data_IF_167137998507
#
_entry.id   IF_167137998507
#
_cell.length_a   1.000
_cell.length_b   1.000
_cell.length_c   1.000
_cell.angle_alpha   90.00
_cell.angle_beta   90.00
_cell.angle_gamma   90.00
#
_symmetry.space_group_name_H-M   'P 1'
#
loop_
_entity.id
_entity.type
_entity.pdbx_description
1 polymer ?
#
# COMPACT_ATOMS: atom_id res chain seq x y z
N UNK A 1 -91.71 18.41 53.08
CA UNK A 1 -91.24 19.55 53.24
C UNK A 1 -90.99 20.27 51.68
N UNK A 2 -91.60 21.71 51.65
CA UNK A 2 -90.96 22.77 51.43
C UNK A 2 -90.84 22.08 49.61
N UNK A 3 -91.27 23.04 48.16
CA UNK A 3 -92.46 24.00 48.31
C UNK A 3 -92.12 24.50 46.37
N UNK A 4 -92.86 24.78 45.57
CA UNK A 4 -92.46 26.07 44.48
C UNK A 4 -91.63 26.52 43.78
N UNK A 5 -91.75 26.30 42.54
CA UNK A 5 -92.46 27.19 41.91
C UNK A 5 -92.31 26.95 40.29
N UNK A 6 -93.07 27.28 39.48
CA UNK A 6 -93.32 27.47 37.99
C UNK A 6 -92.76 29.00 37.56
N UNK A 7 -92.39 28.87 35.99
CA UNK A 7 -92.89 30.13 35.51
C UNK A 7 -91.15 30.65 35.08
N UNK A 8 -91.06 31.30 33.67
CA UNK A 8 -91.19 30.97 32.36
C UNK A 8 -90.64 31.62 31.55
N UNK A 9 -90.55 31.13 30.24
CA UNK A 9 -89.97 32.01 28.80
C UNK A 9 -88.61 33.15 28.49
N UNK A 10 -87.91 33.24 27.68
CA UNK A 10 -88.45 33.01 26.11
C UNK A 10 -87.31 33.06 25.03
N UNK A 11 -87.02 32.39 24.32
CA UNK A 11 -86.33 32.93 22.86
C UNK A 11 -84.66 33.11 23.00
N UNK A 12 -83.51 32.31 21.71
CA UNK A 12 -83.89 32.86 20.40
C UNK A 12 -83.29 31.62 19.64
N UNK A 13 -83.46 30.98 18.44
CA UNK A 13 -83.30 30.78 16.88
C UNK A 13 -81.53 30.42 17.18
N UNK A 14 -81.00 29.28 17.04
CA UNK A 14 -80.72 28.90 15.25
C UNK A 14 -80.72 27.28 14.99
N UNK A 15 -81.09 27.17 14.10
CA UNK A 15 -80.98 25.71 13.20
C UNK A 15 -79.46 25.82 12.79
N UNK A 16 -78.42 24.62 12.83
CA UNK A 16 -78.31 24.10 11.77
C UNK A 16 -77.14 23.16 12.00
N UNK A 17 -77.38 22.10 11.71
CA UNK A 17 -76.69 20.77 10.63
C UNK A 17 -74.90 20.80 10.91
N UNK A 18 -74.65 19.38 11.87
CA UNK A 18 -73.08 19.28 10.92
C UNK A 18 -72.83 18.67 9.82
N UNK A 19 -71.74 19.47 9.49
CA UNK A 19 -71.46 19.01 8.38
C UNK A 19 -69.77 18.84 8.43
N UNK A 20 -69.24 18.00 8.00
CA UNK A 20 -67.66 17.67 8.35
C UNK A 20 -67.04 18.23 7.02
N UNK A 21 -65.73 18.58 7.44
CA UNK A 21 -65.22 19.63 6.69
C UNK A 21 -64.25 18.56 5.62
N UNK A 22 -64.10 19.18 3.94
CA UNK A 22 -63.51 18.22 2.88
C UNK A 22 -62.53 17.44 2.98
N UNK A 23 -61.97 16.48 2.34
CA UNK A 23 -60.76 16.17 2.17
C UNK A 23 -60.18 17.32 1.23
N UNK A 24 -58.85 17.81 1.25
CA UNK A 24 -58.58 18.80 0.34
C UNK A 24 -56.72 18.48 0.20
N UNK A 25 -56.90 18.31 -0.94
CA UNK A 25 -55.81 18.08 -1.94
C UNK A 25 -54.44 17.72 -1.56
N UNK A 26 -54.09 16.41 -2.02
CA UNK A 26 -52.80 15.73 -1.88
C UNK A 26 -52.05 16.64 -2.94
N UNK A 27 -50.96 17.77 -2.33
CA UNK A 27 -50.03 18.38 -2.98
C UNK A 27 -48.95 17.23 -3.29
N UNK A 28 -48.82 16.91 -4.99
CA UNK A 28 -48.12 16.37 -5.57
C UNK A 28 -46.54 16.98 -4.64
N UNK A 29 -45.55 16.06 -4.42
CA UNK A 29 -44.41 16.33 -3.85
C UNK A 29 -43.52 16.25 -5.12
N UNK A 30 -43.18 17.02 -5.76
CA UNK A 30 -42.07 17.27 -7.01
C UNK A 30 -40.75 16.36 -6.33
N UNK A 31 -40.58 15.20 -7.30
CA UNK A 31 -40.02 14.36 -6.92
C UNK A 31 -38.60 15.62 -7.86
N UNK A 32 -37.18 15.89 -6.53
CA UNK A 32 -36.58 16.89 -6.62
C UNK A 32 -35.69 17.04 -5.90
N UNK A 33 -36.06 16.66 -4.58
CA UNK A 33 -35.10 16.84 -3.24
C UNK A 33 -34.46 15.59 -2.72
N UNK A 34 -33.61 15.04 -3.69
CA UNK A 34 -32.38 13.67 -3.27
C UNK A 34 -30.94 14.52 -3.94
N UNK A 35 -30.72 15.20 -4.47
CA UNK A 35 -29.52 15.72 -4.95
C UNK A 35 -29.13 17.04 -3.79
N UNK A 36 -29.40 16.84 -2.93
CA UNK A 36 -27.98 17.27 -1.88
C UNK A 36 -27.69 16.47 -1.03
N UNK A 37 -26.58 15.70 -1.66
CA UNK A 37 -25.12 14.99 -1.02
C UNK A 37 -24.98 15.98 -0.08
N UNK A 38 -24.63 15.94 1.20
CA UNK A 38 -24.36 16.94 1.88
C UNK A 38 -22.38 16.42 1.47
N UNK A 39 -21.99 17.68 0.93
CA UNK A 39 -20.69 17.46 0.45
C UNK A 39 -19.93 18.58 1.85
N UNK A 40 -20.07 17.58 2.79
CA UNK A 40 -19.09 17.45 3.85
C UNK A 40 -17.85 16.66 4.03
N UNK A 41 -16.62 17.74 3.57
CA UNK A 41 -15.32 16.95 3.48
C UNK A 41 -15.41 15.76 4.49
N UNK A 42 -14.61 14.86 4.26
CA UNK A 42 -14.46 13.88 5.19
C UNK A 42 -13.28 14.61 6.12
N UNK A 43 -12.97 14.01 7.39
CA UNK A 43 -11.96 14.64 7.94
C UNK A 43 -10.77 14.60 7.45
N UNK A 44 -9.81 14.91 7.42
CA UNK A 44 -8.51 14.74 7.52
C UNK A 44 -8.15 12.81 8.20
N UNK A 45 -7.47 11.95 7.26
CA UNK A 45 -7.32 10.62 7.62
C UNK A 45 -5.63 11.10 8.67
N UNK A 46 -5.75 10.48 9.23
CA UNK A 46 -4.47 10.69 9.88
C UNK A 46 -3.98 9.23 9.41
N UNK A 47 -2.30 9.30 8.99
CA UNK A 47 -1.22 8.85 8.55
C UNK A 47 -0.86 7.78 9.48
N UNK A 48 -0.98 6.46 9.63
CA UNK A 48 -1.01 5.68 10.17
C UNK A 48 0.81 5.30 10.74
N UNK A 49 1.56 4.63 9.31
CA UNK A 49 2.78 4.62 9.78
C UNK A 49 3.94 6.34 9.33
N UNK A 50 4.82 6.02 10.58
CA UNK A 50 5.92 7.64 10.62
C UNK A 50 7.26 6.93 9.89
N UNK A 51 8.05 7.49 9.36
CA UNK A 51 9.21 7.63 9.16
C UNK A 51 9.80 9.29 10.11
N UNK A 52 10.99 8.72 10.01
CA UNK A 52 11.75 10.16 10.63
C UNK A 52 12.42 10.62 9.78
N UNK A 53 11.99 10.67 8.25
CA UNK A 53 12.59 11.71 7.47
C UNK A 53 11.88 11.33 6.36
N UNK A 54 11.87 12.07 5.31
CA UNK A 54 11.19 11.80 3.96
C UNK A 54 12.23 11.58 2.84
N UNK A 55 13.73 11.63 3.26
CA UNK A 55 14.59 11.62 2.28
C UNK A 55 15.05 9.85 1.68
N UNK A 56 15.77 9.48 0.97
CA UNK A 56 16.02 8.04 0.55
C UNK A 56 16.76 6.98 1.14
N UNK A 57 17.08 7.76 2.50
CA UNK A 57 17.65 6.83 3.64
C UNK A 57 16.43 6.80 4.69
N UNK A 58 16.29 8.35 5.15
CA UNK A 58 15.28 7.91 6.75
C UNK A 58 13.70 7.56 6.05
N UNK A 59 13.33 7.66 4.79
CA UNK A 59 11.98 7.64 4.64
C UNK A 59 11.92 6.06 4.81
N UNK A 60 13.02 4.93 5.28
CA UNK A 60 12.67 3.61 4.98
C UNK A 60 12.83 2.94 6.41
N UNK A 61 12.25 3.78 7.65
CA UNK A 61 12.50 3.19 8.67
C UNK A 61 11.63 3.26 9.40
N UNK A 62 11.10 2.79 9.97
CA UNK A 62 10.00 3.14 11.72
C UNK A 62 9.98 3.79 12.36
N UNK A 63 9.82 5.02 12.82
CA UNK A 63 9.93 6.11 13.48
C UNK A 63 9.94 5.28 15.24
N UNK A 64 9.50 4.55 15.30
CA UNK A 64 9.41 3.59 16.99
C UNK A 64 10.53 2.68 17.01
N UNK A 65 11.56 2.27 16.30
CA UNK A 65 12.98 1.36 16.13
C UNK A 65 13.71 1.91 15.81
N UNK A 66 13.49 3.47 14.93
CA UNK A 66 14.74 3.85 14.58
C UNK A 66 15.51 4.59 15.76
N UNK A 67 16.96 4.26 15.48
CA UNK A 67 18.23 4.83 16.35
C UNK A 67 19.32 5.69 15.62
N UNK A 68 19.16 5.76 14.16
CA UNK A 68 19.97 6.28 13.48
C UNK A 68 20.53 5.38 12.29
N UNK A 69 20.35 6.24 11.06
CA UNK A 69 20.80 5.43 9.85
C UNK A 69 22.07 4.92 9.51
N UNK A 70 21.37 2.95 9.45
CA UNK A 70 22.65 1.91 9.60
C UNK A 70 23.78 2.25 8.32
N UNK A 71 24.93 1.39 8.19
CA UNK A 71 26.19 1.48 7.50
C UNK A 71 25.52 0.67 6.03
N UNK A 72 26.35 0.78 4.73
CA UNK A 72 25.54 0.14 3.35
C UNK A 72 25.74 -1.51 3.90
N UNK A 73 26.78 -1.70 4.62
CA UNK A 73 26.76 -3.18 5.03
C UNK A 73 25.72 -3.89 5.90
N UNK A 74 25.37 -3.02 6.81
CA UNK A 74 24.54 -3.07 8.23
C UNK A 74 23.07 -3.15 7.61
N UNK A 75 22.43 -2.34 6.52
CA UNK A 75 21.83 -2.10 5.79
C UNK A 75 21.38 -3.44 5.35
N UNK A 76 22.26 -4.23 3.96
CA UNK A 76 22.32 -5.07 3.30
C UNK A 76 22.17 -6.84 3.82
N UNK A 77 22.68 -6.51 5.07
CA UNK A 77 22.66 -7.62 6.19
C UNK A 77 21.05 -7.81 6.37
N UNK A 78 21.02 -6.72 7.47
CA UNK A 78 19.44 -6.48 7.57
C UNK A 78 18.22 -6.97 6.61
N UNK A 79 18.37 -6.38 5.65
CA UNK A 79 17.38 -6.52 4.46
C UNK A 79 17.79 -7.90 3.98
N UNK A 80 18.48 -8.76 4.10
CA UNK A 80 18.84 -9.64 3.83
C UNK A 80 18.04 -10.98 4.44
N UNK A 81 18.17 -10.83 5.73
CA UNK A 81 17.60 -11.83 7.08
C UNK A 81 16.52 -11.17 7.27
N UNK A 82 15.61 -10.12 7.15
CA UNK A 82 14.71 -9.79 7.13
C UNK A 82 13.91 -10.48 6.14
N UNK A 83 14.07 -9.83 4.70
CA UNK A 83 13.30 -10.60 3.62
C UNK A 83 13.17 -12.14 3.93
N UNK A 84 14.40 -12.95 4.10
CA UNK A 84 14.01 -14.37 4.28
C UNK A 84 13.22 -15.08 5.82
N UNK A 85 12.92 -14.42 6.61
CA UNK A 85 12.55 -14.42 7.68
C UNK A 85 10.76 -14.14 7.32
N UNK A 86 10.58 -12.89 7.04
CA UNK A 86 8.97 -12.72 5.99
C UNK A 86 8.80 -13.82 5.27
N UNK A 87 9.43 -13.94 4.14
CA UNK A 87 9.28 -15.41 3.07
C UNK A 87 8.88 -16.56 3.95
N UNK A 88 10.03 -16.70 5.16
CA UNK A 88 9.86 -18.27 6.01
C UNK A 88 8.45 -17.99 6.35
N UNK A 89 8.35 -17.06 7.12
CA UNK A 89 7.16 -16.86 8.06
C UNK A 89 5.66 -16.83 7.71
N UNK A 90 5.49 -16.39 6.22
CA UNK A 90 4.31 -16.02 5.32
C UNK A 90 4.52 -17.54 5.01
N UNK A 91 5.52 -18.45 4.93
CA UNK A 91 4.96 -19.83 4.01
C UNK A 91 4.74 -20.99 5.32
N UNK A 92 5.31 -20.89 6.20
CA UNK A 92 5.42 -21.43 7.51
C UNK A 92 3.67 -21.34 7.87
N UNK A 93 3.24 -19.95 7.43
CA UNK A 93 1.68 -19.66 8.07
C UNK A 93 0.41 -20.05 6.87
N UNK A 94 1.13 -20.18 5.85
CA UNK A 94 -0.06 -20.51 4.86
C UNK A 94 -0.43 -19.01 4.07
N UNK A 95 0.33 -18.13 4.32
CA UNK A 95 0.15 -16.32 3.87
C UNK A 95 0.55 -16.46 2.05
N UNK A 96 -0.15 -16.46 1.70
CA UNK A 96 -0.31 -15.67 0.13
C UNK A 96 0.30 -14.49 -0.08
N UNK A 97 1.89 -14.29 -0.24
CA UNK A 97 2.60 -13.30 -0.48
C UNK A 97 3.69 -13.50 -1.81
N UNK A 98 3.95 -12.44 -2.61
CA UNK A 98 5.00 -12.51 -3.54
C UNK A 98 5.60 -11.20 -3.50
N UNK A 99 7.34 -11.09 -4.48
CA UNK A 99 7.59 -9.97 -4.42
C UNK A 99 7.26 -8.95 -5.51
N UNK A 100 7.32 -7.96 -5.04
CA UNK A 100 6.70 -6.88 -6.07
C UNK A 100 7.74 -5.52 -6.43
N UNK A 101 7.66 -4.57 -7.52
CA UNK A 101 8.19 -3.38 -7.88
C UNK A 101 9.62 -3.67 -7.50
N UNK A 102 10.84 -3.13 -6.83
CA UNK A 102 12.06 -2.98 -7.34
C UNK A 102 12.62 -4.08 -6.46
N UNK A 103 11.83 -4.72 -5.71
CA UNK A 103 12.48 -6.70 -4.97
C UNK A 103 12.09 -7.70 -5.91
N UNK A 104 11.28 -7.21 -6.76
CA UNK A 104 11.04 -8.39 -8.38
C UNK A 104 12.23 -7.78 -9.55
N UNK A 105 12.31 -6.81 -9.51
CA UNK A 105 13.19 -6.53 -10.38
C UNK A 105 14.53 -7.05 -9.66
N UNK A 106 15.28 -7.03 -8.71
CA UNK A 106 16.39 -7.24 -7.98
C UNK A 106 16.26 -9.01 -8.08
N UNK A 107 15.08 -10.17 -8.31
CA UNK A 107 14.85 -11.00 -8.57
C UNK A 107 15.38 -11.15 -9.79
N UNK A 108 14.84 -10.22 -10.67
CA UNK A 108 14.98 -10.48 -12.22
C UNK A 108 16.14 -11.32 -12.62
N UNK A 109 17.55 -9.85 -11.84
CA UNK A 109 18.81 -9.77 -12.29
C UNK A 109 19.20 -11.19 -12.05
N UNK A 110 19.11 -11.38 -10.73
CA UNK A 110 20.22 -13.01 -9.68
C UNK A 110 18.92 -13.40 -9.04
N UNK A 111 17.86 -12.82 -8.48
CA UNK A 111 17.47 -13.56 -7.45
C UNK A 111 17.81 -12.98 -6.32
N UNK A 112 18.40 -11.79 -6.31
CA UNK A 112 18.35 -11.13 -5.01
C UNK A 112 18.63 -9.80 -4.93
N UNK A 113 18.80 -8.96 -3.62
CA UNK A 113 18.37 -7.41 -3.95
C UNK A 113 19.38 -6.59 -4.90
N UNK A 114 18.70 -5.41 -4.82
CA UNK A 114 19.36 -4.50 -5.84
C UNK A 114 20.36 -3.91 -4.70
N UNK A 115 21.86 -3.69 -4.58
CA UNK A 115 22.74 -3.39 -3.80
C UNK A 115 22.22 -1.70 -3.39
N UNK A 116 21.79 -1.16 -3.92
CA UNK A 116 21.54 0.24 -3.71
C UNK A 116 19.70 0.48 -3.26
N UNK A 117 19.12 -0.22 -3.11
CA UNK A 117 18.01 -0.19 -3.33
C UNK A 117 17.63 -0.32 -1.43
N UNK A 118 16.57 0.20 -0.98
CA UNK A 118 16.26 0.29 0.73
C UNK A 118 15.49 -0.40 0.74
N UNK A 119 14.51 -0.26 -0.18
CA UNK A 119 13.14 -0.79 0.17
C UNK A 119 13.03 -2.36 -0.51
N UNK A 120 11.89 -3.24 0.58
CA UNK A 120 11.89 -4.43 0.17
C UNK A 120 9.94 -4.27 0.12
N UNK A 121 9.55 -4.23 -1.24
CA UNK A 121 8.21 -4.30 -1.66
C UNK A 121 7.59 -5.96 -1.66
N UNK A 122 6.50 -6.00 -0.93
CA UNK A 122 5.85 -7.03 -1.09
C UNK A 122 4.46 -7.04 -1.15
N UNK A 123 3.49 -8.21 -2.28
CA UNK A 123 2.15 -7.76 -2.79
C UNK A 123 1.57 -9.22 -1.71
N UNK A 124 0.16 -8.90 -1.04
CA UNK A 124 -0.87 -9.76 -0.96
C UNK A 124 -2.33 -10.32 -1.29
N UNK A 125 -2.90 -10.54 -1.53
CA UNK A 125 -4.12 -10.82 -1.71
C UNK A 125 -4.98 -10.48 -0.85
N UNK A 126 -6.35 -9.83 -0.79
CA UNK A 126 -7.70 -9.32 -0.04
C UNK A 126 -7.21 -10.76 0.57
N UNK A 127 -7.71 -12.02 0.62
CA UNK A 127 -7.97 -12.66 1.94
C UNK A 127 -6.63 -12.61 2.46
N UNK A 128 -5.78 -12.60 2.20
CA UNK A 128 -4.66 -12.85 3.14
C UNK A 128 -3.60 -11.68 4.20
N UNK A 129 -4.52 -10.36 3.30
CA UNK A 129 -4.91 -9.42 4.12
C UNK A 129 -5.14 -9.08 5.36
N UNK A 130 -6.46 -9.89 5.00
CA UNK A 130 -7.21 -9.51 5.94
C UNK A 130 -7.12 -11.09 6.80
N UNK A 131 -6.83 -12.16 6.40
CA UNK A 131 -6.14 -13.11 8.19
C UNK A 131 -4.53 -12.50 8.44
N UNK A 132 -3.98 -11.64 8.13
CA UNK A 132 -3.05 -11.29 8.70
C UNK A 132 -3.73 -9.97 9.33
N UNK A 133 -4.53 -9.52 9.35
CA UNK A 133 -5.34 -8.47 10.58
C UNK A 133 -6.24 -8.87 11.29
N UNK A 134 -6.75 -10.35 11.11
CA UNK A 134 -7.63 -10.76 12.07
C UNK A 134 -6.42 -11.80 12.77
N UNK A 135 -5.12 -12.38 12.87
CA UNK A 135 -4.59 -13.49 13.22
C UNK A 135 -3.05 -13.14 14.15
N UNK A 136 -3.10 -12.54 12.88
CA UNK A 136 -1.41 -12.38 12.71
C UNK A 136 -0.93 -10.71 13.42
N UNK A 137 -1.70 -9.43 13.20
CA UNK A 137 -1.30 -8.43 13.55
C UNK A 137 -1.21 -8.20 14.85
N UNK A 138 -0.11 -7.72 14.93
CA UNK A 138 1.38 -7.30 16.46
C UNK A 138 1.76 -8.59 16.69
N UNK A 139 1.96 -9.93 15.73
CA UNK A 139 2.40 -10.91 16.09
C UNK A 139 4.37 -10.36 16.12
N UNK A 140 4.91 -10.46 17.01
CA UNK A 140 6.53 -11.07 17.27
C UNK A 140 7.05 -12.03 16.78
N UNK A 141 7.76 -11.93 15.10
CA UNK A 141 8.36 -13.19 15.17
C UNK A 141 10.04 -13.30 15.53
N UNK A 142 10.57 -13.84 16.13
CA UNK A 142 11.66 -14.41 16.45
C UNK A 142 12.62 -15.54 15.03
N UNK A 143 13.21 -14.35 14.60
CA UNK A 143 14.09 -15.54 13.45
C UNK A 143 15.76 -15.93 14.17
N UNK A 144 15.99 -17.24 14.36
CA UNK A 144 17.28 -17.56 14.88
C UNK A 144 18.34 -17.97 13.68
N UNK A 145 19.29 -17.02 13.38
CA UNK A 145 20.29 -17.88 12.55
C UNK A 145 21.05 -18.80 12.95
N UNK A 146 21.15 -19.91 12.70
CA UNK A 146 21.68 -21.11 12.47
C UNK A 146 23.57 -20.99 12.78
N UNK A 147 23.96 -19.83 12.11
CA UNK A 147 25.59 -19.97 12.92
C UNK A 147 25.53 -18.29 13.01
N UNK A 148 24.80 -17.62 13.78
CA UNK A 148 25.02 -16.45 14.55
C UNK A 148 24.23 -16.51 15.99
N UNK A 149 24.88 -16.45 16.85
CA UNK A 149 24.18 -15.36 18.41
C UNK A 149 23.29 -14.53 17.99
N UNK A 150 22.97 -13.51 17.49
CA UNK A 150 22.05 -12.74 17.27
C UNK A 150 20.99 -13.39 17.09
N UNK A 151 19.84 -13.10 17.54
CA UNK A 151 18.89 -13.35 17.64
C UNK A 151 17.98 -12.03 16.61
N UNK A 152 17.13 -12.24 16.00
CA UNK A 152 16.44 -10.99 15.40
C UNK A 152 14.83 -11.38 15.56
N UNK A 153 14.32 -10.08 15.99
CA UNK A 153 13.41 -9.80 16.00
C UNK A 153 12.34 -8.99 15.13
N UNK A 154 11.22 -9.67 14.53
CA UNK A 154 10.19 -8.87 13.51
C UNK A 154 9.00 -8.42 14.23
N UNK A 155 8.23 -7.25 13.52
CA UNK A 155 6.69 -6.72 14.13
C UNK A 155 6.00 -7.19 13.24
N UNK A 156 4.97 -7.93 12.96
CA UNK A 156 4.32 -7.67 12.04
C UNK A 156 2.89 -6.69 12.03
N UNK A 157 3.12 -5.40 11.77
CA UNK A 157 2.39 -4.51 11.95
C UNK A 157 1.37 -4.12 10.73
N UNK A 158 -0.52 -4.16 10.66
CA UNK A 158 -1.07 -3.96 10.18
C UNK A 158 -1.69 -2.93 10.13
N UNK A 159 -1.85 -2.12 9.08
CA UNK A 159 -2.22 -0.76 9.48
C UNK A 159 -4.06 -0.85 9.36
N UNK A 160 -4.84 0.04 10.50
CA UNK A 160 -6.27 -0.37 10.81
C UNK A 160 -7.30 0.01 9.31
N UNK A 161 -6.26 0.53 8.44
CA UNK A 161 -6.64 1.17 7.03
C UNK A 161 -6.88 0.63 6.21
N UNK A 162 -6.29 -0.87 6.67
CA UNK A 162 -5.86 -2.16 5.41
C UNK A 162 -7.15 -2.64 4.90
N UNK A 163 -8.68 -2.40 5.57
CA UNK A 163 -10.01 -3.21 5.05
C UNK A 163 -10.51 -1.97 4.05
N UNK A 164 -10.29 -0.47 3.93
CA UNK A 164 -10.19 0.55 3.05
C UNK A 164 -9.49 0.01 1.53
N UNK A 165 -9.96 -0.42 0.69
CA UNK A 165 -9.33 -0.96 -0.32
C UNK A 165 -9.00 -0.01 -1.46
N UNK A 166 -10.23 0.88 -1.39
CA UNK A 166 -9.70 2.30 -1.76
C UNK A 166 -8.75 3.11 -1.25
N UNK A 167 -7.85 4.26 -2.22
CA UNK A 167 -7.09 4.69 -1.66
C UNK A 167 -7.08 5.79 -0.64
N UNK A 168 -8.30 6.39 -0.44
CA UNK A 168 -8.75 7.46 0.53
C UNK A 168 -8.03 9.01 0.40
N UNK A 169 -7.60 9.40 1.28
CA UNK A 169 -6.87 10.73 1.25
C UNK A 169 -5.39 10.74 0.83
N UNK A 170 -5.18 9.15 0.70
CA UNK A 170 -3.49 8.85 0.50
C UNK A 170 -2.58 8.64 1.04
N UNK A 171 -2.67 9.17 2.70
CA UNK A 171 -2.24 9.15 3.64
C UNK A 171 -1.99 7.50 4.50
N UNK A 172 -2.85 6.44 4.19
CA UNK A 172 -2.53 5.06 4.08
C UNK A 172 -2.38 3.83 3.02
N UNK A 173 -1.54 4.26 2.15
CA UNK A 173 -1.39 3.38 1.07
C UNK A 173 -0.75 2.13 1.16
N UNK A 174 0.14 2.08 2.22
CA UNK A 174 0.77 0.58 2.59
C UNK A 174 -0.21 -0.06 3.90
N UNK A 175 -0.81 -1.31 3.88
CA UNK A 175 -1.92 -1.71 4.28
C UNK A 175 -1.22 -2.54 5.83
N UNK A 176 0.38 -3.08 5.68
CA UNK A 176 1.05 -3.56 6.85
C UNK A 176 2.51 -3.38 6.19
N UNK A 177 3.62 -3.87 7.52
CA UNK A 177 4.83 -3.60 7.46
C UNK A 177 5.33 -5.11 8.39
N UNK A 178 6.29 -5.60 8.07
CA UNK A 178 7.65 -6.09 8.63
C UNK A 178 8.28 -5.78 9.51
N UNK A 179 8.85 -5.46 10.25
CA UNK A 179 9.42 -4.13 11.26
C UNK A 179 10.86 -5.04 11.59
N UNK A 180 12.09 -4.72 11.36
CA UNK A 180 13.29 -5.01 12.33
C UNK A 180 13.27 -4.08 13.62
N UNK A 181 13.41 -4.94 15.12
CA UNK A 181 12.94 -3.62 15.91
C UNK A 181 14.17 -3.75 16.24
N UNK A 182 15.31 -3.72 15.45
CA UNK A 182 16.65 -3.66 16.36
C UNK A 182 16.98 -1.92 15.42
N UNK A 183 16.53 -2.09 14.57
CA UNK A 183 16.81 -0.82 13.95
C UNK A 183 15.98 0.70 13.23
N UNK A 184 15.04 -0.26 12.80
CA UNK A 184 13.45 -0.05 12.05
C UNK A 184 13.64 0.47 10.67
N UNK A 185 14.46 -0.62 9.75
CA UNK A 185 13.98 -0.80 8.71
C UNK A 185 12.88 -1.76 8.50
N UNK A 186 12.15 -2.13 7.17
CA UNK A 186 11.00 -2.70 7.28
C UNK A 186 10.68 -2.88 5.66
N UNK A 187 9.71 -4.19 6.08
CA UNK A 187 9.00 -4.43 4.67
C UNK A 187 7.92 -3.87 4.15
N UNK A 188 7.48 -3.20 3.22
CA UNK A 188 6.16 -2.58 2.91
C UNK A 188 5.66 -3.57 2.36
N UNK A 189 4.06 -4.25 2.56
CA UNK A 189 3.20 -4.76 2.04
C UNK A 189 2.18 -4.19 1.55
N UNK A 190 1.75 -4.94 0.55
CA UNK A 190 0.46 -3.37 -0.05
C UNK A 190 -0.52 -4.98 -0.37
N UNK A 191 -1.77 -4.63 -0.53
CA UNK A 191 -2.99 -5.20 -0.53
C UNK A 191 -3.03 -5.46 -1.92
N UNK A 192 -3.32 -6.23 -2.68
CA UNK A 192 -4.12 -6.06 -3.84
C UNK A 192 -5.80 -7.08 -3.83
N UNK A 193 -6.37 -5.78 -5.03
CA UNK A 193 -7.83 -6.34 -4.62
C UNK A 193 -9.01 -5.67 -5.97
N UNK A 194 -9.85 -6.65 -6.43
CA UNK A 194 -10.73 -5.96 -7.02
C UNK A 194 -11.17 -4.45 -6.67
N UNK A 195 -11.16 -3.56 -7.28
CA UNK A 195 -12.04 -1.89 -6.09
C UNK A 195 -13.17 -1.89 -6.88
N UNK A 196 -13.08 -1.60 -8.72
CA UNK A 196 -13.68 -0.92 -8.98
C UNK A 196 -14.81 -2.23 -9.97
N UNK A 197 -15.19 -3.30 -9.82
CA UNK A 197 -15.83 -4.63 -11.13
C UNK A 197 -16.35 -3.80 -11.80
N UNK A 198 -17.03 -3.09 -11.36
CA UNK A 198 -18.43 -2.60 -12.12
C UNK A 198 -18.24 -1.95 -13.45
N UNK A 199 -16.72 -1.04 -13.79
CA UNK A 199 -16.08 -0.37 -14.87
C UNK A 199 -14.78 -0.43 -15.08
N UNK A 200 -14.45 -1.49 -14.24
CA UNK A 200 -13.34 -2.35 -14.76
C UNK A 200 -13.03 -3.62 -14.45
N UNK A 201 -13.94 -4.77 -14.66
CA UNK A 201 -13.85 -6.37 -13.79
C UNK A 201 -12.61 -6.93 -14.89
N UNK A 202 -12.14 -7.58 -13.42
CA UNK A 202 -10.99 -8.65 -13.66
C UNK A 202 -9.90 -7.50 -13.07
N UNK A 203 -9.86 -6.59 -12.89
CA UNK A 203 -8.14 -5.39 -12.42
C UNK A 203 -8.01 -5.63 -11.25
N UNK A 204 -7.42 -5.45 -10.68
CA UNK A 204 -6.76 -6.03 -9.66
C UNK A 204 -5.69 -4.49 -9.30
N UNK A 205 -5.73 -4.07 -8.36
CA UNK A 205 -5.14 -2.66 -7.99
C UNK A 205 -4.86 -2.51 -6.08
N UNK A 206 -3.83 -2.33 -6.36
CA UNK A 206 -3.30 -1.37 -4.83
C UNK A 206 -4.01 -0.03 -4.51
N UNK A 207 -3.51 0.53 -3.31
CA UNK A 207 -3.89 2.05 -3.37
C UNK A 207 -2.91 2.89 -3.83
N UNK A 208 -1.92 2.18 -4.29
CA UNK A 208 -0.97 3.01 -5.26
C UNK A 208 -1.30 3.47 -6.93
N UNK A 209 -2.31 2.56 -7.24
CA UNK A 209 -2.73 2.71 -8.41
C UNK A 209 -1.89 1.46 -9.49
N UNK A 210 -1.03 0.75 -8.93
CA UNK A 210 -0.68 -0.13 -9.76
C UNK A 210 -1.91 -1.18 -9.73
N UNK A 211 -1.91 -1.34 -11.12
CA UNK A 211 -2.71 -1.77 -11.79
C UNK A 211 -2.87 -3.53 -12.57
N UNK A 212 -3.20 -4.36 -12.19
CA UNK A 212 -2.77 -5.73 -12.64
C UNK A 212 -4.18 -6.56 -13.31
N UNK A 213 -4.19 -7.17 -14.62
CA UNK A 213 -5.12 -8.26 -14.82
C UNK A 213 -4.78 -9.25 -13.82
N UNK A 214 -5.95 -10.21 -14.02
CA UNK A 214 -5.78 -11.26 -12.97
C UNK A 214 -4.83 -12.17 -13.45
N UNK A 215 -4.36 -12.03 -15.09
CA UNK A 215 -4.24 -12.99 -15.66
C UNK A 215 -2.09 -12.45 -15.70
N UNK A 216 -2.40 -11.42 -15.14
CA UNK A 216 -0.60 -10.85 -14.92
C UNK A 216 0.07 -11.83 -14.11
N UNK A 217 -0.84 -11.78 -12.82
CA UNK A 217 -0.58 -12.21 -11.28
C UNK A 217 -0.34 -13.65 -11.49
N UNK A 218 -1.69 -14.35 -11.74
CA UNK A 218 -2.27 -15.58 -11.42
C UNK A 218 -2.03 -16.98 -12.57
N UNK A 219 -1.43 -17.80 -12.75
CA UNK A 219 -0.94 -18.52 -11.54
C UNK A 219 0.43 -18.12 -11.24
N UNK A 220 0.63 -17.65 -9.96
CA UNK A 220 2.08 -17.09 -9.28
C UNK A 220 2.85 -18.32 -9.74
N UNK A 221 4.25 -17.74 -9.90
CA UNK A 221 5.45 -19.28 -10.29
C UNK A 221 6.10 -19.06 -8.65
N UNK A 222 6.10 -20.17 -8.65
CA UNK A 222 8.02 -20.47 -7.46
C UNK A 222 9.04 -20.57 -7.89
N UNK A 223 9.82 -19.83 -7.16
CA UNK A 223 10.96 -19.58 -7.48
C UNK A 223 11.86 -18.98 -6.19
N UNK A 224 13.27 -18.62 -6.07
CA UNK A 224 13.95 -18.12 -4.82
C UNK A 224 14.26 -16.60 -4.74
N UNK A 225 14.37 -16.23 -3.87
CA UNK A 225 14.88 -14.83 -3.65
C UNK A 225 15.32 -14.76 -2.22
N UNK A 226 16.71 -14.38 -2.32
CA UNK A 226 17.69 -14.28 -1.43
C UNK A 226 18.10 -15.65 -0.57
N UNK A 227 18.05 -16.74 -1.21
CA UNK A 227 18.38 -18.26 -1.01
C UNK A 227 17.09 -18.86 -0.04
N UNK A 228 15.67 -18.51 -0.36
CA UNK A 228 14.95 -19.02 0.48
C UNK A 228 13.49 -18.85 -0.67
N UNK A 229 12.58 -20.20 -0.90
CA UNK A 229 11.80 -19.87 -1.86
C UNK A 229 10.91 -18.74 -1.71
N UNK A 230 10.17 -17.76 -3.06
CA UNK A 230 9.71 -17.01 -2.93
C UNK A 230 8.68 -16.91 -4.18
N UNK A 231 7.43 -16.54 -4.57
CA UNK A 231 6.48 -16.11 -5.52
C UNK A 231 6.69 -14.92 -6.01
N UNK A 232 6.53 -15.12 -7.55
CA UNK A 232 6.27 -14.06 -8.30
C UNK A 232 4.97 -14.02 -8.87
N UNK A 233 4.69 -12.66 -9.85
CA UNK A 233 3.74 -12.48 -11.14
C UNK A 233 4.22 -13.75 -12.11
N UNK A 234 3.08 -14.69 -12.67
CA UNK A 234 2.77 -14.85 -13.64
C UNK A 234 3.92 -14.27 -15.00
N UNK A 235 3.16 -12.83 -15.44
CA UNK A 235 3.60 -12.22 -16.63
C UNK A 235 4.72 -11.16 -16.01
N UNK A 236 5.64 -11.82 -14.81
CA UNK A 236 6.59 -10.71 -14.73
C UNK A 236 7.16 -9.58 -15.46
N UNK A 237 7.86 -10.28 -16.56
CA UNK A 237 8.50 -9.61 -17.27
C UNK A 237 7.93 -8.32 -18.00
N UNK A 238 6.67 -8.65 -18.42
CA UNK A 238 5.68 -7.33 -19.14
C UNK A 238 5.48 -6.55 -17.51
N UNK A 239 4.82 -7.02 -16.65
CA UNK A 239 5.00 -5.87 -15.17
C UNK A 239 6.28 -5.01 -15.09
N UNK A 240 7.42 -5.75 -15.31
CA UNK A 240 8.77 -4.99 -15.15
C UNK A 240 8.66 -3.95 -16.33
N UNK A 241 8.88 -4.05 -17.74
CA UNK A 241 8.87 -3.24 -18.58
C UNK A 241 7.60 -2.23 -18.31
N UNK A 242 6.66 -2.66 -17.69
CA UNK A 242 5.47 -1.44 -17.60
C UNK A 242 5.88 -0.53 -16.56
N UNK A 243 6.56 -0.83 -15.68
CA UNK A 243 7.28 -0.18 -14.33
C UNK A 243 8.49 0.75 -14.45
N UNK A 244 9.10 -0.26 -14.96
CA UNK A 244 10.89 0.53 -14.95
C UNK A 244 11.14 0.41 -16.56
N UNK A 245 11.03 0.07 -17.23
CA UNK A 245 10.94 0.26 -18.78
C UNK A 245 12.07 -0.93 -19.13
N UNK A 246 11.97 -0.78 -20.28
CA UNK A 246 13.65 -1.84 -21.32
C UNK A 246 14.70 -1.94 -20.65
N UNK A 247 15.27 -0.53 -20.34
CA UNK A 247 16.29 -0.02 -19.82
C UNK A 247 16.78 -0.55 -18.28
N UNK A 248 15.83 -0.83 -17.65
CA UNK A 248 16.20 -1.22 -16.38
C UNK A 248 16.78 -2.77 -16.14
N UNK A 249 16.42 -3.63 -17.55
CA UNK A 249 16.56 -5.10 -17.86
C UNK A 249 17.70 -4.95 -18.38
N UNK A 250 18.71 -3.99 -18.86
CA UNK A 250 19.68 -3.99 -20.00
C UNK A 250 20.89 -3.11 -19.66
N UNK A 251 20.59 -1.69 -18.73
CA UNK A 251 21.52 -0.90 -18.44
C UNK A 251 22.45 -2.29 -17.25
N UNK A 252 23.96 -1.44 -17.39
CA UNK A 252 24.53 -2.95 -16.16
C UNK A 252 25.35 -1.43 -15.72
N UNK A 253 25.19 -0.37 -15.91
CA UNK A 253 25.36 0.29 -14.57
C UNK A 253 24.84 1.43 -14.08
N UNK A 254 24.49 1.30 -12.34
CA UNK A 254 23.96 1.88 -12.00
C UNK A 254 23.85 2.12 -10.48
N UNK A 255 23.42 3.32 -9.85
CA UNK A 255 23.63 3.71 -8.58
C UNK A 255 25.28 3.71 -7.96
N UNK A 256 25.82 3.67 -9.01
CA UNK A 256 27.52 3.50 -8.61
C UNK A 256 27.55 1.96 -8.73
N UNK A 257 26.89 1.49 -9.16
CA UNK A 257 27.29 -0.13 -9.18
C UNK A 257 27.77 -0.54 -10.67
N UNK A 258 28.18 -1.97 -10.93
CA UNK A 258 28.70 -2.00 -12.03
C UNK A 258 27.92 -3.84 -12.22
N UNK A 259 27.19 -4.42 -13.37
CA UNK A 259 26.55 -5.85 -13.18
C UNK A 259 27.99 -6.25 -14.36
N UNK A 260 28.09 -7.15 -13.49
CA UNK A 260 29.54 -8.15 -13.64
C UNK A 260 28.40 -9.42 -14.30
N UNK A 261 28.63 -10.17 -15.79
CA UNK A 261 27.89 -10.83 -16.32
C UNK A 261 28.40 -12.41 -15.65
N UNK A 262 29.83 -12.12 -15.14
CA UNK A 262 30.65 -13.60 -14.78
C UNK A 262 30.08 -14.31 -14.05
N UNK A 263 29.91 -12.98 -12.99
CA UNK A 263 29.89 -13.44 -11.18
C UNK A 263 28.31 -13.37 -11.05
N UNK A 264 27.69 -12.65 -11.97
CA UNK A 264 26.19 -12.12 -11.97
C UNK A 264 25.52 -11.77 -10.78
N UNK A 265 26.50 -10.79 -10.55
CA UNK A 265 26.56 -9.90 -9.55
C UNK A 265 26.63 -8.32 -9.77
N UNK A 266 25.94 -7.50 -9.35
CA UNK A 266 26.29 -6.56 -8.73
C UNK A 266 26.96 -5.88 -8.28
N UNK A 267 28.40 -5.35 -8.61
CA UNK A 267 29.29 -5.18 -8.50
C UNK A 267 29.53 -3.66 -7.68
N UNK A 268 29.65 -3.08 -6.47
CA UNK A 268 30.14 -1.43 -5.77
C UNK A 268 30.78 -0.81 -6.98
N UNK A 269 31.14 -0.08 -7.62
CA UNK A 269 32.27 0.80 -7.71
C UNK A 269 32.90 2.07 -7.25
N UNK A 270 33.60 1.42 -6.15
CA UNK A 270 34.37 2.03 -5.10
C UNK A 270 34.85 3.44 -5.25
N UNK A 271 35.31 3.72 -6.50
CA UNK A 271 35.79 4.95 -6.93
C UNK A 271 34.41 6.16 -6.98
N UNK A 272 33.32 5.66 -7.97
CA UNK A 272 32.17 6.58 -7.77
C UNK A 272 31.68 6.65 -6.89
N UNK A 273 31.28 5.60 -5.49
CA UNK A 273 30.68 6.00 -4.47
C UNK A 273 31.87 6.47 -3.91
N UNK A 274 33.10 6.87 -3.65
CA UNK A 274 33.86 8.10 -2.58
C UNK A 274 33.38 9.19 -3.64
N UNK A 275 33.21 9.33 -4.70
CA UNK A 275 32.79 10.54 -5.42
C UNK A 275 31.38 11.28 -4.91
N UNK A 276 30.54 10.34 -5.64
CA UNK A 276 29.73 10.38 -4.36
C UNK A 276 29.01 10.47 -3.26
N UNK A 277 29.53 10.24 -2.31
CA UNK A 277 30.11 10.53 -0.89
C UNK A 277 30.82 11.98 -0.57
N UNK A 278 31.06 12.28 -1.17
CA UNK A 278 31.33 14.02 -1.18
C UNK A 278 30.40 15.25 -1.77
N UNK A 279 29.57 14.68 -2.17
CA UNK A 279 28.36 15.49 -2.50
C UNK A 279 27.36 15.82 -1.24
N UNK A 280 27.24 17.23 -1.49
CA UNK A 280 26.09 17.50 -0.70
C UNK A 280 24.49 16.56 -0.61
N UNK A 281 23.88 16.69 0.39
CA UNK A 281 22.44 16.08 -0.07
C UNK A 281 21.66 16.55 -1.35
N UNK A 282 21.59 18.01 -1.16
CA UNK A 282 21.25 18.48 -2.59
C UNK A 282 21.71 18.00 -4.02
N UNK A 283 23.11 18.36 -3.80
CA UNK A 283 23.49 17.64 -5.43
C UNK A 283 23.32 16.13 -5.40
N UNK A 284 22.88 15.02 -4.47
CA UNK A 284 22.59 14.32 -4.81
C UNK A 284 21.52 14.00 -5.11
N UNK A 285 20.42 14.50 -4.58
CA UNK A 285 18.81 14.34 -4.59
C UNK A 285 18.82 15.05 -6.38
N UNK A 286 19.73 16.21 -6.79
CA UNK A 286 19.81 16.41 -7.82
C UNK A 286 19.87 15.41 -8.71
N UNK A 287 21.44 15.19 -8.89
CA UNK A 287 21.73 14.12 -9.61
C UNK A 287 20.66 12.68 -9.81
N UNK A 288 20.37 12.55 -8.48
CA UNK A 288 18.65 11.33 -8.74
C UNK A 288 17.48 12.27 -9.17
N UNK A 289 17.50 13.21 -9.26
CA UNK A 289 15.94 13.68 -9.61
C UNK A 289 16.25 13.65 -11.26
N UNK A 290 17.18 14.24 -11.40
CA UNK A 290 18.12 14.15 -13.00
C UNK A 290 17.86 12.34 -13.92
N UNK A 291 18.98 11.68 -13.11
CA UNK A 291 18.48 10.49 -13.71
C UNK A 291 16.64 9.66 -13.84
N UNK A 292 16.65 9.82 -13.06
CA UNK A 292 14.74 9.71 -12.64
C UNK A 292 14.13 10.18 -13.99
N UNK A 293 14.09 11.85 -14.30
CA UNK A 293 13.65 11.87 -15.28
C UNK A 293 14.02 11.83 -17.08
N UNK A 294 15.17 11.35 -17.00
CA UNK A 294 16.01 10.79 -17.92
C UNK A 294 14.85 9.26 -18.22
N UNK A 295 15.36 8.19 -17.38
CA UNK A 295 14.24 7.24 -16.95
C UNK A 295 13.05 7.32 -17.39
N UNK A 296 11.90 7.99 -16.80
CA UNK A 296 10.59 8.41 -17.35
C UNK A 296 10.36 8.75 -18.55
N UNK A 297 11.09 9.52 -19.03
CA UNK A 297 11.19 9.84 -20.41
C UNK A 297 11.35 8.73 -21.49
N UNK A 298 12.65 7.69 -20.88
CA UNK A 298 12.46 6.32 -21.46
C UNK A 298 11.53 5.54 -21.68
N UNK A 299 10.53 5.44 -20.34
CA UNK A 299 9.54 4.68 -20.28
C UNK A 299 8.17 5.36 -21.00
N UNK A 300 8.10 6.65 -21.36
CA UNK A 300 6.81 7.05 -22.03
C UNK A 300 7.33 7.30 -23.64
N UNK A 301 8.88 6.72 -23.98
CA UNK A 301 8.94 6.87 -25.70
C UNK A 301 8.88 5.64 -26.07
N UNK A 302 9.32 4.85 -24.94
CA UNK A 302 8.97 2.91 -25.28
C UNK A 302 7.59 2.53 -24.97
N UNK A 303 6.63 3.10 -24.06
CA UNK A 303 5.50 3.30 -24.04
C UNK A 303 4.86 3.62 -25.38
N UNK A 304 4.83 4.64 -25.82
CA UNK A 304 4.58 5.09 -27.15
C UNK A 304 4.56 4.19 -28.21
N UNK A 305 5.56 3.17 -28.56
CA UNK A 305 6.10 3.00 -29.95
C UNK A 305 5.38 0.85 -29.94
N UNK A 306 4.78 1.08 -28.94
CA UNK A 306 3.98 -0.22 -28.48
C UNK A 306 2.41 -0.01 -28.45
N UNK A 307 2.09 1.23 -27.90
CA UNK A 307 0.18 1.33 -28.26
C UNK A 307 -0.11 1.31 -29.12
#
# INVERSE_FOLDING_TARGET
>A
MRLLSWRSLLLVTSLCAHSLPSVSAVSFFSHNDLSRRNDREEPPEEKYFHEPGNDDILGHYDTRFFKGAVTYEERTDTLVHMTRAYLTFFRENGLETWIAHGTLLGWWWNGKMLPWDWDIDTQVNTATLYRMADTFNHTIYRYDLADDQTQRKYLLDVNPHARRRDRGQGQNIIDARWIDMRNGLYIDITGVSEVNPETEPGILQCKNFHKYETSDLYPMRESMYEGVPAKIPYKYHEILIKEYGQSAMVVKEYEDHNWVPELKLWVPDKERMAETAKLTPEERKKKQDEERSVRQNEIEQDSGRWG
#
